data_IF_829569889845
#
_entry.id   IF_829569889845
#
_cell.length_a   1.000
_cell.length_b   1.000
_cell.length_c   1.000
_cell.angle_alpha   90.00
_cell.angle_beta   90.00
_cell.angle_gamma   90.00
#
_symmetry.space_group_name_H-M   'P 1'
#
loop_
_entity.id
_entity.type
_entity.pdbx_description
1 polymer ?
#
# COMPACT_ATOMS: atom_id res chain seq x y z
N UNK A 1 -46.08 -26.42 -2.08
CA UNK A 1 -45.70 -25.73 -0.73
C UNK A 1 -44.37 -25.72 -0.60
N UNK A 2 -43.92 -24.69 0.13
CA UNK A 2 -42.66 -24.16 0.15
C UNK A 2 -41.73 -25.36 0.10
N UNK A 3 -40.57 -24.56 -0.88
CA UNK A 3 -39.13 -24.81 -0.98
C UNK A 3 -38.48 -24.59 0.24
N UNK A 4 -37.82 -25.35 0.75
CA UNK A 4 -36.63 -25.12 1.90
C UNK A 4 -35.69 -25.99 1.68
N UNK A 5 -34.46 -25.10 0.79
CA UNK A 5 -33.26 -25.79 0.80
C UNK A 5 -32.69 -24.90 1.65
N UNK A 6 -32.35 -25.65 3.07
CA UNK A 6 -31.12 -25.23 4.20
C UNK A 6 -30.46 -24.64 3.06
N UNK A 7 -29.98 -23.40 3.49
CA UNK A 7 -28.90 -22.53 2.70
C UNK A 7 -28.06 -23.23 3.67
N UNK A 8 -27.43 -23.81 2.94
CA UNK A 8 -25.96 -24.57 3.68
C UNK A 8 -25.12 -23.49 3.78
N UNK A 9 -24.28 -23.27 5.22
CA UNK A 9 -23.68 -22.52 5.13
C UNK A 9 -22.10 -22.55 4.59
N UNK A 10 -22.24 -23.71 3.84
CA UNK A 10 -20.88 -24.35 2.94
C UNK A 10 -21.22 -23.41 1.64
N UNK A 11 -22.22 -23.24 1.64
CA UNK A 11 -22.83 -22.59 0.28
C UNK A 11 -22.25 -20.94 0.51
N UNK A 12 -22.27 -20.33 1.46
CA UNK A 12 -22.60 -19.28 1.93
C UNK A 12 -20.63 -18.82 2.26
N UNK A 13 -19.95 -19.97 2.87
CA UNK A 13 -18.63 -19.89 2.50
C UNK A 13 -17.71 -19.53 1.25
N UNK A 14 -18.90 -20.70 0.25
CA UNK A 14 -17.83 -20.60 -0.40
C UNK A 14 -18.29 -19.54 -1.81
N UNK A 15 -19.38 -18.57 -1.58
CA UNK A 15 -19.60 -17.34 -1.93
C UNK A 15 -19.05 -16.71 -1.18
N UNK A 16 -18.67 -16.28 0.59
CA UNK A 16 -17.98 -15.49 0.48
C UNK A 16 -16.06 -15.90 0.00
N UNK A 17 -15.98 -17.09 -0.21
CA UNK A 17 -14.66 -17.13 -1.01
C UNK A 17 -14.57 -16.52 -2.06
N UNK A 18 -15.41 -16.76 -2.89
CA UNK A 18 -15.47 -16.20 -4.41
C UNK A 18 -15.78 -14.74 -4.31
N UNK A 19 -16.33 -14.01 -3.48
CA UNK A 19 -16.44 -12.48 -2.95
C UNK A 19 -15.26 -11.97 -2.77
N UNK A 20 -14.70 -12.81 -1.80
CA UNK A 20 -12.66 -12.55 -1.80
C UNK A 20 -11.81 -12.79 -2.98
N UNK A 21 -12.33 -13.50 -3.77
CA UNK A 21 -11.81 -13.82 -5.15
C UNK A 21 -11.76 -12.40 -5.80
N UNK A 22 -12.82 -12.16 -5.97
CA UNK A 22 -13.41 -11.34 -6.81
C UNK A 22 -13.86 -9.79 -6.30
N UNK A 23 -13.47 -9.23 -4.78
CA UNK A 23 -12.98 -8.04 -4.69
C UNK A 23 -11.78 -7.91 -5.53
N UNK A 24 -12.33 -7.09 -6.46
CA UNK A 24 -10.86 -6.24 -7.04
C UNK A 24 -10.06 -5.89 -6.06
N UNK A 25 -8.45 -6.68 -6.41
CA UNK A 25 -7.53 -6.48 -6.14
C UNK A 25 -7.00 -5.20 -4.59
N UNK A 26 -7.53 -5.43 -3.54
CA UNK A 26 -7.83 -4.16 -2.90
C UNK A 26 -6.55 -3.11 -2.64
N UNK A 27 -5.93 -2.29 -2.98
CA UNK A 27 -4.92 -1.77 -3.06
C UNK A 27 -4.24 -1.72 -1.31
N UNK A 28 -4.17 -2.61 -0.63
CA UNK A 28 -3.26 -2.88 0.51
C UNK A 28 -2.15 -2.70 1.24
N UNK A 29 -1.46 -2.22 2.43
CA UNK A 29 -0.54 -1.65 2.64
C UNK A 29 0.65 -2.88 2.22
N UNK A 30 0.53 -4.00 2.39
CA UNK A 30 1.45 -5.25 1.93
C UNK A 30 1.59 -5.00 0.82
N UNK A 31 0.41 -5.19 -0.57
CA UNK A 31 0.63 -4.97 -1.51
C UNK A 31 1.77 -3.91 -1.99
N UNK A 32 1.40 -2.20 -1.92
CA UNK A 32 2.28 -1.31 -2.13
C UNK A 32 3.77 -1.52 -1.24
N UNK A 33 3.87 -2.10 0.16
CA UNK A 33 5.20 -2.47 -0.12
C UNK A 33 6.06 -2.59 -0.73
N UNK A 34 5.34 -4.23 -1.07
CA UNK A 34 6.10 -5.15 -1.94
C UNK A 34 5.96 -4.48 -3.32
N UNK A 35 4.98 -3.60 -4.11
CA UNK A 35 4.97 -2.99 -5.34
C UNK A 35 6.42 -1.73 -5.07
N UNK A 36 6.85 -1.18 -4.30
CA UNK A 36 7.66 -0.22 -4.16
C UNK A 36 8.77 -0.87 -3.73
N UNK A 37 9.16 -1.68 -3.28
CA UNK A 37 10.19 -2.38 -2.59
C UNK A 37 10.98 -2.91 -3.89
N UNK A 38 9.90 -3.39 -4.51
CA UNK A 38 10.80 -4.16 -6.58
C UNK A 38 10.70 -3.28 -6.84
N UNK A 39 9.98 -1.79 -7.17
CA UNK A 39 10.47 -0.83 -8.22
C UNK A 39 12.15 -0.32 -7.76
N UNK A 40 11.86 -0.20 -6.26
CA UNK A 40 13.43 0.61 -5.58
C UNK A 40 14.62 -0.85 -5.93
N UNK A 41 14.40 -1.99 -6.18
CA UNK A 41 15.49 -3.00 -6.24
C UNK A 41 15.87 -3.63 -4.95
N UNK A 42 14.82 -3.25 -3.81
CA UNK A 42 14.91 -3.47 -2.03
C UNK A 42 14.12 -4.65 -1.73
N UNK A 43 14.96 -5.33 -0.20
CA UNK A 43 13.66 -6.32 0.26
C UNK A 43 12.77 -5.52 1.03
N UNK A 44 11.72 -6.11 1.07
CA UNK A 44 10.61 -5.49 1.81
C UNK A 44 10.31 -5.06 3.38
N UNK A 45 11.58 -6.20 3.68
CA UNK A 45 11.68 -5.89 5.26
C UNK A 45 12.55 -4.42 5.16
N UNK A 46 13.02 -3.82 4.77
CA UNK A 46 13.87 -2.93 4.52
C UNK A 46 13.11 -1.64 4.80
N UNK A 47 11.89 -1.96 4.23
CA UNK A 47 10.91 -0.91 4.64
C UNK A 47 10.56 -0.52 6.10
N UNK A 48 10.37 -1.65 6.45
CA UNK A 48 10.35 -1.39 8.37
C UNK A 48 11.71 -1.03 9.14
N UNK A 49 12.74 -1.85 8.55
CA UNK A 49 14.02 -1.47 9.28
C UNK A 49 14.32 -0.01 9.50
N UNK A 50 14.72 0.36 10.92
CA UNK A 50 15.89 1.37 11.04
C UNK A 50 16.80 2.26 10.23
N UNK A 51 17.22 2.22 8.83
CA UNK A 51 18.11 2.43 8.10
C UNK A 51 18.11 3.79 7.90
N UNK A 52 19.49 4.04 8.03
CA UNK A 52 19.47 5.59 6.88
C UNK A 52 19.94 5.46 5.78
N UNK A 53 20.43 4.74 5.01
CA UNK A 53 20.47 4.87 3.67
C UNK A 53 19.36 5.32 2.75
N UNK A 54 20.25 6.28 1.87
CA UNK A 54 19.37 6.98 1.29
C UNK A 54 18.02 6.30 -0.03
N UNK A 55 18.64 5.46 -0.50
CA UNK A 55 17.98 4.73 -1.29
C UNK A 55 16.40 3.96 -0.49
N UNK A 56 16.72 3.32 0.77
CA UNK A 56 15.87 2.61 1.51
C UNK A 56 14.59 3.93 2.27
N UNK A 57 15.59 5.02 2.33
CA UNK A 57 14.44 6.12 2.87
C UNK A 57 13.72 6.86 2.26
N UNK A 58 14.00 6.92 1.03
CA UNK A 58 13.60 7.17 0.01
C UNK A 58 11.98 6.56 -0.50
N UNK A 59 12.30 5.04 -1.14
CA UNK A 59 11.26 3.51 -1.37
C UNK A 59 10.51 3.81 -0.13
N UNK A 60 11.03 3.79 1.48
CA UNK A 60 9.69 3.62 2.76
C UNK A 60 9.16 5.06 2.39
N UNK A 61 9.59 6.48 1.90
CA UNK A 61 8.50 7.60 1.93
C UNK A 61 7.72 7.47 0.75
N UNK A 62 8.48 7.10 -0.18
CA UNK A 62 7.44 6.63 -1.60
C UNK A 62 6.41 5.85 -1.11
N UNK A 63 6.56 4.34 -0.10
CA UNK A 63 5.69 3.32 0.43
C UNK A 63 4.24 4.33 0.85
N UNK A 64 4.87 5.07 1.92
CA UNK A 64 3.83 6.00 2.77
C UNK A 64 2.95 6.72 2.04
N UNK A 65 3.82 7.51 1.02
CA UNK A 65 2.76 8.50 0.38
C UNK A 65 1.89 7.70 -0.29
N UNK A 66 2.07 6.17 -0.93
CA UNK A 66 1.11 5.74 -1.91
C UNK A 66 0.15 4.80 -0.67
N UNK A 67 0.55 4.56 0.32
CA UNK A 67 -0.24 4.01 1.27
C UNK A 67 -1.77 5.29 2.05
N UNK A 68 -0.78 6.10 1.93
CA UNK A 68 -1.92 7.44 2.22
C UNK A 68 -2.87 7.60 1.57
N UNK A 69 -2.59 7.37 -0.12
CA UNK A 69 -3.57 7.87 -0.92
C UNK A 69 -4.53 6.72 -1.50
N UNK A 70 -4.10 5.85 -1.57
CA UNK A 70 -4.31 4.45 -1.48
C UNK A 70 -5.10 3.83 -0.32
N UNK A 71 -5.33 3.84 0.49
CA UNK A 71 -5.82 3.49 1.61
C UNK A 71 -6.61 4.25 2.41
N UNK A 72 -7.27 4.05 3.47
CA UNK A 72 -8.32 4.59 4.33
C UNK A 72 -7.58 5.08 6.05
N UNK A 73 -6.32 4.08 6.11
CA UNK A 73 -5.67 4.12 7.28
C UNK A 73 -5.39 5.15 7.87
N UNK A 74 -5.05 5.66 9.15
CA UNK A 74 -5.14 6.21 9.80
C UNK A 74 -3.38 6.56 9.67
N UNK A 75 -2.46 8.02 9.86
CA UNK A 75 -1.21 7.96 10.10
C UNK A 75 -0.79 7.36 10.94
N UNK A 76 -1.21 6.82 11.96
CA UNK A 76 -0.64 6.05 12.90
C UNK A 76 -0.66 4.60 12.86
N UNK A 77 -1.67 3.90 11.91
CA UNK A 77 -1.79 2.74 11.47
C UNK A 77 -0.39 2.81 10.36
N UNK A 78 -0.71 3.48 9.44
CA UNK A 78 0.39 3.15 8.31
C UNK A 78 1.76 3.40 9.27
N UNK A 79 2.10 3.92 10.19
CA UNK A 79 3.59 4.27 10.60
C UNK A 79 3.42 3.19 11.58
N UNK A 80 2.63 2.07 11.95
CA UNK A 80 2.87 0.96 12.68
C UNK A 80 3.16 0.16 11.61
N UNK A 81 2.56 -0.10 10.33
CA UNK A 81 3.05 -1.21 9.20
C UNK A 81 4.32 -0.71 8.62
N UNK A 82 4.89 0.48 8.66
CA UNK A 82 6.73 0.56 8.40
C UNK A 82 7.01 0.38 10.19
N UNK A 83 6.91 -0.49 10.22
CA UNK A 83 8.26 -0.94 11.65
C UNK A 83 8.17 0.22 12.86
N UNK A 84 6.27 0.46 12.97
CA UNK A 84 6.36 1.28 14.43
C UNK A 84 6.56 2.70 14.80
N UNK A 85 6.94 3.35 13.39
CA UNK A 85 6.82 5.05 12.74
C UNK A 85 6.11 5.52 13.32
N UNK A 86 6.43 6.88 14.37
CA UNK A 86 5.88 7.79 14.84
C UNK A 86 4.46 8.37 13.10
N UNK A 87 3.51 8.94 14.02
CA UNK A 87 2.39 9.84 13.04
C UNK A 87 3.07 11.07 12.16
N UNK A 88 3.68 11.38 12.49
CA UNK A 88 4.84 12.44 12.58
C UNK A 88 6.03 12.54 11.36
N UNK A 89 6.00 10.99 11.37
CA UNK A 89 7.13 10.47 10.42
C UNK A 89 6.29 10.38 8.93
N UNK A 90 5.53 9.68 8.90
CA UNK A 90 4.36 9.70 7.84
C UNK A 90 4.02 10.43 7.33
N UNK A 91 3.88 12.26 7.89
CA UNK A 91 3.42 13.16 7.71
C UNK A 91 4.53 13.83 6.71
N UNK A 92 5.79 14.00 7.17
CA UNK A 92 6.77 14.72 6.77
C UNK A 92 7.27 13.45 5.60
N UNK A 93 7.14 11.92 5.13
CA UNK A 93 7.02 11.47 4.03
C UNK A 93 6.27 11.89 3.34
N UNK A 94 5.26 11.47 3.58
CA UNK A 94 3.94 12.37 2.46
C UNK A 94 4.69 13.54 2.14
N UNK A 95 5.12 14.69 2.57
CA UNK A 95 5.33 16.40 2.13
C UNK A 95 7.07 16.10 1.79
N UNK A 96 7.34 14.87 2.18
CA UNK A 96 9.28 15.43 1.06
C UNK A 96 8.82 14.57 0.02
N UNK A 97 7.61 13.57 -0.29
CA UNK A 97 7.39 12.64 -1.42
C UNK A 97 7.08 14.10 -2.29
N UNK A 98 5.71 14.71 -2.07
CA UNK A 98 5.08 15.96 -2.68
C UNK A 98 6.03 17.00 -2.94
N UNK A 99 6.72 17.53 -2.20
CA UNK A 99 8.07 18.46 -2.89
C UNK A 99 8.81 18.14 -3.87
N UNK A 100 9.96 16.54 -3.83
CA UNK A 100 10.19 16.22 -4.86
C UNK A 100 9.54 15.54 -6.02
N UNK A 101 8.26 15.56 -5.76
CA UNK A 101 7.61 15.35 -7.19
C UNK A 101 7.46 17.08 -7.57
N UNK A 102 7.20 17.62 -6.97
CA UNK A 102 7.13 19.26 -7.55
C UNK A 102 8.22 19.90 -7.98
N UNK A 103 9.49 19.52 -7.27
CA UNK A 103 11.09 19.97 -7.99
C UNK A 103 12.20 19.47 -8.82
N UNK A 104 11.82 17.47 -9.24
CA UNK A 104 12.46 17.08 -9.25
C UNK A 104 11.73 16.30 -10.80
N UNK A 105 11.04 16.79 -12.05
CA UNK A 105 10.74 16.08 -13.46
C UNK A 105 11.21 14.46 -13.56
N UNK A 106 12.71 13.97 -13.23
CA UNK A 106 12.84 12.85 -13.60
C UNK A 106 12.25 11.82 -12.24
N UNK A 107 12.03 12.33 -10.90
CA UNK A 107 11.70 11.71 -9.53
C UNK A 107 9.34 11.32 -10.21
N UNK A 108 9.58 12.64 -9.98
CA UNK A 108 7.90 12.93 -10.58
C UNK A 108 7.49 11.78 -11.85
N UNK A 109 8.19 11.32 -12.75
CA UNK A 109 7.97 10.19 -14.02
C UNK A 109 8.32 9.10 -13.28
N UNK A 110 9.12 8.80 -12.46
CA UNK A 110 9.15 7.78 -11.61
C UNK A 110 7.91 7.35 -10.69
N UNK A 111 7.51 8.60 -10.08
CA UNK A 111 6.23 8.40 -9.03
C UNK A 111 5.27 8.38 -9.89
N UNK A 112 4.90 9.40 -10.99
CA UNK A 112 3.69 8.57 -12.11
C UNK A 112 4.09 7.19 -12.70
N UNK A 113 4.62 6.53 -12.81
CA UNK A 113 4.59 5.01 -13.75
C UNK A 113 4.52 4.02 -12.35
N UNK A 114 5.31 4.54 -11.03
CA UNK A 114 4.85 3.50 -10.04
C UNK A 114 3.11 3.97 -9.62
N UNK A 115 2.56 5.01 -9.89
CA UNK A 115 1.41 5.36 -9.66
C UNK A 115 0.32 4.27 -10.67
N UNK A 116 0.63 3.89 -11.83
CA UNK A 116 0.36 3.35 -12.74
C UNK A 116 0.01 1.49 -12.14
N UNK A 117 1.14 1.23 -11.52
CA UNK A 117 0.52 -0.04 -11.00
C UNK A 117 -0.56 -0.01 -10.09
N UNK A 118 -1.25 0.43 -9.18
CA UNK A 118 -2.35 0.44 -8.34
C UNK A 118 -3.43 1.12 -8.83
N UNK A 119 -3.67 1.00 -10.01
CA UNK A 119 -4.74 1.83 -10.75
C UNK A 119 -4.87 0.86 -11.65
N UNK A 120 -4.93 -0.56 -11.84
CA UNK A 120 -5.22 -1.62 -12.81
C UNK A 120 -6.97 -1.32 -12.65
N UNK A 121 -7.59 -0.81 -13.49
CA UNK A 121 -9.05 -1.39 -13.76
C UNK A 121 -9.57 -2.91 -14.44
#
# INVERSE_FOLDING_TARGET
VLTRRDIDLEMAKGALRHIIEEVEAEVNVDFIQKTVADYFSIPVALLKEKTRKKEVVTARQVAMYFTKEHTTHSLKTIGYHFGGRDHATVIHSVQTVSDLIDSDKKFKEQIVELRKKFVQK
#
